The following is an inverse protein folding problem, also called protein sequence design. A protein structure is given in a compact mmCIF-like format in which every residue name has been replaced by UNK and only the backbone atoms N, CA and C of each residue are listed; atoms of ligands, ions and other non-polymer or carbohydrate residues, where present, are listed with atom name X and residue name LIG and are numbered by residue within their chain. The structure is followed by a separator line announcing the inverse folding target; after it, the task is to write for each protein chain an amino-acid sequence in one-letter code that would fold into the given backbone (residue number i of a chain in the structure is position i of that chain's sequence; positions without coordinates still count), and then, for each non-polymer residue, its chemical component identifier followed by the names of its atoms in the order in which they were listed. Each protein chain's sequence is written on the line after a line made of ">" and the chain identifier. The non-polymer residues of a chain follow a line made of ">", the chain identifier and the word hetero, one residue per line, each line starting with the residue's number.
data_IF_879529971812
#
_entry.id   IF_879529971812
#
_cell.length_a   1.000
_cell.length_b   1.000
_cell.length_c   1.000
_cell.angle_alpha   90.00
_cell.angle_beta   90.00
_cell.angle_gamma   90.00
#
_symmetry.space_group_name_H-M   'P 1'
#
loop_
_entity.id
_entity.type
_entity.pdbx_description
1 polymer ?
#
# COMPACT_ATOMS: atom_id res chain seq x y z
N UNK A 1 3.26 7.88 -12.28
CA UNK A 1 1.44 7.62 -12.90
C UNK A 1 0.99 6.44 -12.61
N UNK A 2 0.36 5.75 -11.57
CA UNK A 2 -0.59 4.59 -11.72
C UNK A 2 -1.29 4.28 -10.68
N UNK A 3 -1.83 5.64 -10.07
CA UNK A 3 -2.78 5.41 -8.61
C UNK A 3 -4.21 5.14 -8.64
N UNK A 4 -4.79 5.50 -10.39
CA UNK A 4 -6.01 5.15 -9.87
C UNK A 4 -6.59 4.31 -10.80
N UNK A 5 -5.78 2.76 -11.15
CA UNK A 5 -5.68 1.40 -11.03
C UNK A 5 -5.48 0.84 -9.28
N UNK A 6 -5.10 1.70 -8.45
CA UNK A 6 -4.77 0.89 -7.06
C UNK A 6 -6.00 0.88 -6.50
N UNK A 7 -7.04 2.39 -6.77
CA UNK A 7 -8.34 2.55 -6.09
C UNK A 7 -9.17 1.03 -6.14
N UNK A 8 -9.69 0.73 -7.28
CA UNK A 8 -10.13 -0.33 -8.01
C UNK A 8 -9.92 -1.81 -7.24
N UNK A 9 -8.64 -2.03 -7.18
CA UNK A 9 -8.24 -3.35 -6.39
C UNK A 9 -8.26 -3.08 -4.98
N UNK A 10 -7.85 -1.66 -4.60
CA UNK A 10 -7.33 -1.43 -3.34
C UNK A 10 -7.99 -2.31 -1.73
N UNK A 11 -9.48 -2.97 -2.19
CA UNK A 11 -10.06 -3.33 -1.25
C UNK A 11 -9.48 -4.69 -1.09
N UNK A 12 -9.41 -5.59 -2.39
CA UNK A 12 -8.41 -6.76 -2.36
C UNK A 12 -7.58 -6.96 -1.75
N UNK A 13 -6.53 -5.73 -1.92
CA UNK A 13 -5.21 -5.56 -1.75
C UNK A 13 -5.01 -5.13 0.29
N UNK A 14 -6.43 -4.80 0.67
CA UNK A 14 -5.95 -4.08 2.27
C UNK A 14 -6.23 -5.11 2.99
N UNK A 15 -7.12 -6.45 2.59
CA UNK A 15 -6.88 -7.83 3.13
C UNK A 15 -5.15 -8.09 3.58
N UNK A 16 -4.54 -7.98 2.33
CA UNK A 16 -2.92 -8.32 2.50
C UNK A 16 -2.17 -7.14 3.01
N UNK A 17 -2.50 -5.85 3.17
CA UNK A 17 -2.09 -4.68 3.73
C UNK A 17 -2.15 -5.15 5.10
N UNK A 18 -3.62 -5.35 5.51
CA UNK A 18 -3.67 -5.67 7.50
C UNK A 18 -2.41 -7.37 7.47
N UNK A 19 -2.65 -7.95 6.74
CA UNK A 19 -1.56 -9.03 7.32
C UNK A 19 0.03 -9.13 7.03
N UNK A 20 0.32 -7.85 6.08
CA UNK A 20 1.97 -7.23 6.14
C UNK A 20 1.62 -5.97 7.33
N UNK A 21 1.20 -5.38 7.42
CA UNK A 21 1.48 -4.62 8.62
C UNK A 21 0.26 -5.10 9.37
N UNK A 22 0.02 -5.57 10.35
CA UNK A 22 -0.43 -6.34 11.54
C UNK A 22 -1.25 -5.38 12.57
N UNK A 23 0.19 -4.02 12.76
CA UNK A 23 -0.46 -2.37 13.22
C UNK A 23 -1.78 -2.00 12.79
N UNK A 24 -1.75 -2.00 11.35
CA UNK A 24 -2.85 -1.09 10.95
C UNK A 24 -4.34 -2.07 10.47
N UNK A 25 -5.16 -1.01 11.23
CA UNK A 25 -6.45 -1.52 11.30
C UNK A 25 -7.11 -1.88 9.81
N UNK A 26 -8.14 -2.14 9.63
CA UNK A 26 -9.21 -2.24 8.32
C UNK A 26 -9.59 -1.02 8.00
N UNK A 27 -9.97 0.03 9.36
CA UNK A 27 -10.70 1.53 8.88
C UNK A 27 -9.52 1.96 8.44
N UNK A 28 -8.33 2.02 8.47
CA UNK A 28 -7.49 2.96 8.14
C UNK A 28 -7.11 2.66 6.68
N UNK A 29 -7.14 1.20 6.58
CA UNK A 29 -6.96 0.97 5.26
C UNK A 29 -7.52 0.88 4.52
N UNK A 30 -8.92 1.11 4.90
CA UNK A 30 -10.14 1.49 3.96
C UNK A 30 -9.74 3.22 3.69
N UNK A 31 -9.64 3.69 4.82
CA UNK A 31 -8.97 5.45 4.46
C UNK A 31 -8.45 5.37 3.56
N UNK A 32 -7.28 4.63 3.39
CA UNK A 32 -6.20 4.81 2.62
C UNK A 32 -6.78 5.02 0.84
N UNK A 33 -8.08 4.15 0.58
CA UNK A 33 -8.60 4.30 -0.46
C UNK A 33 -7.73 4.11 -1.66
N UNK A 34 -7.07 3.33 -1.90
CA UNK A 34 -6.49 3.22 -2.91
C UNK A 34 -4.74 4.51 -3.25
N UNK A 35 -4.67 5.02 -2.09
CA UNK A 35 -3.86 6.60 -2.39
C UNK A 35 -2.36 5.66 -1.66
N UNK A 36 -1.69 5.78 -2.72
CA UNK A 36 0.35 5.28 -1.75
C UNK A 36 0.34 6.07 -1.28
N UNK A 37 0.18 7.47 -1.33
CA UNK A 37 0.90 7.96 -0.10
C UNK A 37 0.02 8.27 0.80
N UNK A 38 -1.01 8.13 1.00
CA UNK A 38 -1.86 7.68 2.30
C UNK A 38 -1.25 6.72 2.98
N UNK A 39 -0.90 5.41 2.22
CA UNK A 39 -0.56 4.30 3.11
C UNK A 39 0.67 4.23 3.12
N UNK A 40 1.77 5.42 2.60
CA UNK A 40 3.30 5.59 3.39
C UNK A 40 2.78 6.72 4.91
N UNK A 41 2.11 7.75 4.29
CA UNK A 41 1.95 8.29 5.90
C UNK A 41 1.31 7.38 6.92
N UNK A 42 0.46 6.65 6.77
CA UNK A 42 0.19 5.64 8.09
C UNK A 42 1.06 4.63 8.23
N UNK A 43 1.93 3.95 7.44
CA UNK A 43 3.61 2.84 7.80
C UNK A 43 4.29 3.74 8.58
N UNK A 44 4.51 5.39 8.04
CA UNK A 44 5.57 5.99 8.70
C UNK A 44 4.71 6.41 10.06
N UNK A 45 3.68 6.73 10.37
CA UNK A 45 2.51 6.75 11.70
C UNK A 45 3.12 6.23 12.58
N UNK A 46 2.44 4.80 12.10
CA UNK A 46 2.20 3.66 13.00
C UNK A 46 3.73 2.79 13.32
N UNK A 47 4.48 2.76 12.42
CA UNK A 47 6.02 2.13 12.74
C UNK A 47 7.27 3.07 12.73
N UNK A 48 6.54 4.47 13.44
CA UNK A 48 8.05 5.45 13.23
C UNK A 48 8.87 5.45 12.39
N UNK A 49 8.62 4.99 11.14
CA UNK A 49 9.52 4.93 10.14
C UNK A 49 9.63 6.41 8.88
N UNK A 50 10.98 6.34 8.69
CA UNK A 50 11.53 7.27 7.58
C UNK A 50 10.80 7.18 6.67
N UNK A 51 10.79 8.22 6.23
CA UNK A 51 9.57 8.75 4.79
C UNK A 51 10.35 7.73 3.61
N UNK A 52 11.44 7.46 3.42
CA UNK A 52 12.43 6.82 2.53
C UNK A 52 11.70 5.19 3.26
N UNK A 53 11.73 4.75 4.11
CA UNK A 53 11.44 3.42 4.41
C UNK A 53 10.24 3.07 4.56
N UNK A 54 9.43 3.69 4.79
CA UNK A 54 7.95 3.73 4.30
C UNK A 54 7.54 3.45 3.05
N UNK A 55 7.87 4.64 2.45
CA UNK A 55 7.79 4.24 1.06
C UNK A 55 7.98 3.08 0.42
N UNK A 56 9.53 2.62 0.26
CA UNK A 56 9.80 1.66 -0.21
C UNK A 56 9.38 0.55 0.20
N UNK A 57 8.54 -0.02 1.62
CA UNK A 57 7.49 -0.99 2.45
C UNK A 57 6.61 -1.30 0.95
N UNK A 58 5.59 0.11 1.28
CA UNK A 58 4.75 0.41 0.07
C UNK A 58 4.93 0.12 -0.79
N UNK A 59 5.98 0.45 -1.74
CA UNK A 59 6.40 0.15 -2.98
C UNK A 59 6.55 -1.19 -3.33
N UNK A 60 7.16 -1.73 -2.10
CA UNK A 60 7.45 -3.33 -2.17
C UNK A 60 6.06 -3.99 -2.05
N UNK A 61 5.37 -3.87 -1.54
CA UNK A 61 3.79 -4.16 -1.05
C UNK A 61 2.66 -4.26 -2.09
N UNK A 62 3.01 -3.10 -2.94
CA UNK A 62 2.60 -2.64 -4.84
C UNK A 62 3.02 -3.60 -5.46
N UNK A 63 4.02 -3.66 -5.62
CA UNK A 63 5.02 -4.54 -6.43
C UNK A 63 4.64 -6.20 -6.66
N UNK A 64 4.59 -6.45 -5.26
CA UNK A 64 4.49 -7.38 -4.86
C UNK A 64 2.55 -8.11 -5.23
N UNK A 65 2.06 -7.33 -5.53
CA UNK A 65 0.53 -7.45 -5.23
C UNK A 65 0.12 -6.91 -7.05
N UNK A 66 0.58 -5.95 -7.58
CA UNK A 66 0.18 -5.51 -8.82
C UNK A 66 0.85 -6.23 -9.89
N UNK A 67 0.56 -7.35 -9.72
CA UNK A 67 0.42 -8.73 -10.94
C UNK A 67 -0.30 -8.08 -11.72
N UNK A 68 -0.21 -6.97 -12.80
CA UNK A 68 -0.56 -6.93 -14.30
C UNK A 68 0.38 -5.70 -14.75
N UNK A 69 1.66 -6.25 -15.73
CA UNK A 69 1.77 -4.83 -16.75
C UNK A 69 3.38 -5.01 -16.54
N UNK A 70 4.05 -6.05 -16.11
CA UNK A 70 5.53 -5.77 -16.77
C UNK A 70 5.89 -7.17 -16.54
N UNK A 71 5.46 -7.58 -17.87
CA UNK A 71 6.35 -8.92 -18.50
C UNK A 71 6.21 -8.61 -20.20
N UNK A 72 6.18 -7.74 -20.51
CA UNK A 72 6.40 -7.03 -21.96
C UNK A 72 7.87 -6.80 -21.77
N UNK A 73 9.43 -7.41 -22.10
CA UNK A 73 10.32 -7.01 -22.60
C UNK A 73 10.40 -8.14 -23.48
#
# INVERSE_FOLDING_TARGET
>A
MNTDQLKGQWRQLAGAAKAQWGRLTDDELLQVEGNAERLVGLVQERYGYAKERAQDEVDRFLLRHSTLDDTRV
#
